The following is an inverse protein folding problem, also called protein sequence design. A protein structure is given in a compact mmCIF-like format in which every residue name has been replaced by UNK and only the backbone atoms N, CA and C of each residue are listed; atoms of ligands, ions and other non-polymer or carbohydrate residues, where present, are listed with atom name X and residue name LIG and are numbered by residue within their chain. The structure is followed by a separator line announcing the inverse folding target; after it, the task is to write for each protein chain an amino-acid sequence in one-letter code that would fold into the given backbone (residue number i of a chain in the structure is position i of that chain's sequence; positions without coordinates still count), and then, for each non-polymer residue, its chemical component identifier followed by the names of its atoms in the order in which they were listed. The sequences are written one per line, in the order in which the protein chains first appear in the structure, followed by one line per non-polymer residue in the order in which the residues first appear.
data_IF_960787147965
#
_entry.id   IF_960787147965
#
_cell.length_a   1.000
_cell.length_b   1.000
_cell.length_c   1.000
_cell.angle_alpha   90.00
_cell.angle_beta   90.00
_cell.angle_gamma   90.00
#
_symmetry.space_group_name_H-M   'P 1'
#
loop_
_entity.id
_entity.type
_entity.pdbx_description
1 polymer ?
#
# COMPACT_ATOMS: atom_id res chain seq x y z
N UNK A 1 12.30 5.30 -3.56
CA UNK A 1 10.74 4.93 -4.96
C UNK A 1 9.64 4.78 -3.56
N UNK A 2 8.84 4.88 -4.07
CA UNK A 2 7.30 4.50 -2.93
C UNK A 2 6.72 3.34 -3.91
N UNK A 3 7.18 2.40 -3.05
CA UNK A 3 7.35 1.05 -3.47
C UNK A 3 5.93 0.30 -2.94
N UNK A 4 5.28 1.01 -1.62
CA UNK A 4 3.76 0.98 -1.40
C UNK A 4 2.63 1.49 -2.70
N UNK A 5 2.84 2.32 -3.11
CA UNK A 5 2.07 2.86 -4.28
C UNK A 5 1.98 2.08 -5.63
N UNK A 6 2.98 1.03 -5.74
CA UNK A 6 3.18 0.51 -6.35
C UNK A 6 1.76 -0.74 -6.58
N UNK A 7 0.46 -0.82 -7.89
CA UNK A 7 -0.72 -1.59 -7.91
C UNK A 7 -0.37 -2.53 -8.58
N UNK A 8 -0.66 -3.95 -8.51
CA UNK A 8 -0.45 -5.04 -9.00
C UNK A 8 -1.67 -4.30 -10.44
N UNK A 9 -1.35 -5.21 -11.89
CA UNK A 9 -2.20 -4.74 -13.13
C UNK A 9 -3.92 -5.42 -12.87
N UNK A 10 -4.26 -6.23 -11.84
CA UNK A 10 -5.56 -6.53 -11.04
C UNK A 10 -5.88 -5.87 -10.12
N UNK A 11 -5.17 -4.22 -10.13
CA UNK A 11 -5.47 -3.59 -9.23
C UNK A 11 -5.64 -4.08 -7.42
N UNK A 12 -5.09 -5.11 -7.25
CA UNK A 12 -4.40 -5.87 -5.84
C UNK A 12 -3.55 -4.89 -5.38
N UNK A 13 -3.15 -5.20 -4.31
CA UNK A 13 -2.17 -4.81 -3.34
C UNK A 13 -1.01 -6.57 -3.73
N UNK A 14 0.02 -5.96 -3.98
CA UNK A 14 1.17 -7.46 -4.22
C UNK A 14 2.30 -6.69 -3.55
N UNK A 15 3.25 -7.80 -3.52
CA UNK A 15 4.80 -7.54 -2.97
C UNK A 15 5.26 -6.08 -2.03
N UNK A 16 5.44 -6.54 -1.14
CA UNK A 16 5.83 -5.38 -0.36
C UNK A 16 6.94 -5.92 0.79
N UNK A 17 7.98 -5.60 0.53
CA UNK A 17 9.28 -6.37 2.10
C UNK A 17 8.51 -6.01 3.30
N UNK A 18 7.75 -5.05 4.09
CA UNK A 18 7.27 -4.61 5.32
C UNK A 18 6.30 -5.40 5.10
N UNK A 19 5.29 -6.44 4.20
CA UNK A 19 4.37 -6.94 4.12
C UNK A 19 3.20 -6.31 3.75
N UNK A 20 1.56 -6.71 3.21
CA UNK A 20 0.82 -5.99 2.60
C UNK A 20 0.02 -4.94 3.66
N UNK A 21 -0.07 -5.62 4.66
CA UNK A 21 -0.65 -4.82 5.78
C UNK A 21 0.28 -3.10 6.04
N UNK A 22 1.31 -3.30 6.27
CA UNK A 22 2.20 -2.00 5.96
C UNK A 22 1.62 -1.43 4.82
N UNK A 23 2.20 -1.86 3.71
CA UNK A 23 1.51 -0.97 2.58
C UNK A 23 0.42 -0.64 2.69
N UNK A 24 -0.84 -1.42 2.99
CA UNK A 24 -2.00 -1.00 2.98
C UNK A 24 -2.17 0.33 4.06
N UNK A 25 -1.71 -0.06 5.27
CA UNK A 25 -1.69 1.11 6.40
C UNK A 25 -0.82 2.29 5.58
N UNK A 26 0.17 2.65 5.13
CA UNK A 26 0.75 3.71 4.08
C UNK A 26 0.01 4.12 3.02
N UNK A 27 -1.23 3.58 2.75
CA UNK A 27 -1.87 4.07 1.30
C UNK A 27 -2.94 4.87 2.36
N UNK A 28 -3.41 4.26 3.50
CA UNK A 28 -4.44 4.86 4.12
C UNK A 28 -4.08 6.29 4.76
N UNK A 29 -3.19 6.34 5.27
CA UNK A 29 -2.23 7.07 5.61
C UNK A 29 -1.70 8.35 5.02
N UNK A 30 -1.41 7.97 3.52
CA UNK A 30 -1.39 9.17 2.50
C UNK A 30 -2.90 9.74 2.00
N UNK A 31 -3.69 8.72 2.29
CA UNK A 31 -5.18 9.05 2.10
C UNK A 31 -6.22 9.51 3.05
N UNK A 32 -5.33 9.98 4.24
CA UNK A 32 -6.15 10.72 5.73
C UNK A 32 -7.01 9.58 5.78
N UNK A 33 -7.61 7.96 5.66
CA UNK A 33 -8.14 7.32 6.16
C UNK A 33 -7.75 7.23 7.61
N UNK A 34 -7.01 7.48 8.32
CA UNK A 34 -6.46 6.69 9.69
C UNK A 34 -8.18 7.53 10.20
N UNK A 35 -8.30 6.94 11.27
CA UNK A 35 -9.63 6.93 12.44
C UNK A 35 -8.64 6.69 13.77
#
# INVERSE_FOLDING_TARGET
IPCHRVIGSNGKLVGFGGGLELKSWLLDLEAGNIE
#
